data_IF_118710327600
#
_entry.id   IF_118710327600
#
_cell.length_a   1.000
_cell.length_b   1.000
_cell.length_c   1.000
_cell.angle_alpha   90.00
_cell.angle_beta   90.00
_cell.angle_gamma   90.00
#
_symmetry.space_group_name_H-M   'P 1'
#
loop_
_entity.id
_entity.type
_entity.pdbx_description
1 polymer ?
#
# COMPACT_ATOMS: atom_id res chain seq x y z
N UNK A 1 3.28 -13.23 19.92
CA UNK A 1 4.38 -12.06 20.55
C UNK A 1 3.69 -10.80 19.75
N UNK A 2 2.50 -10.70 18.93
CA UNK A 2 2.14 -9.95 18.05
C UNK A 2 2.18 -8.36 19.00
N UNK A 3 1.47 -8.69 20.03
CA UNK A 3 1.22 -7.42 21.17
C UNK A 3 2.70 -6.75 21.26
N UNK A 4 3.58 -7.64 21.47
CA UNK A 4 4.80 -6.68 22.12
C UNK A 4 5.60 -5.96 20.76
N UNK A 5 5.21 -6.23 19.72
CA UNK A 5 5.60 -5.92 18.29
C UNK A 5 5.06 -4.45 18.41
N UNK A 6 3.35 -4.36 18.00
CA UNK A 6 2.63 -3.25 18.13
C UNK A 6 2.83 -1.98 19.21
N UNK A 7 2.52 -2.58 20.42
CA UNK A 7 3.28 -2.05 22.08
C UNK A 7 4.60 -1.13 21.49
N UNK A 8 5.57 -1.70 21.13
CA UNK A 8 6.68 -1.50 20.60
C UNK A 8 6.91 -0.08 19.66
N UNK A 9 6.21 -0.25 18.42
CA UNK A 9 6.26 0.47 17.26
C UNK A 9 5.33 1.56 17.90
N UNK A 10 4.25 1.24 18.16
CA UNK A 10 3.46 2.32 18.82
C UNK A 10 4.30 3.47 20.03
N UNK A 11 5.10 3.01 20.39
CA UNK A 11 6.09 3.85 21.50
C UNK A 11 7.07 4.93 21.04
N UNK A 12 7.50 4.27 19.93
CA UNK A 12 8.91 4.97 19.17
C UNK A 12 8.02 6.67 18.24
N UNK A 13 7.20 6.20 17.72
CA UNK A 13 6.54 7.92 17.25
C UNK A 13 5.56 8.23 18.57
N UNK A 14 5.26 7.88 19.45
CA UNK A 14 4.59 8.94 20.65
C UNK A 14 5.39 9.58 21.32
N UNK A 15 7.02 8.73 21.37
CA UNK A 15 7.71 9.03 22.32
C UNK A 15 8.44 10.36 21.34
N UNK A 16 8.30 10.12 20.30
CA UNK A 16 9.01 11.59 19.57
C UNK A 16 8.26 12.16 19.47
N UNK A 17 6.78 12.52 19.43
CA UNK A 17 5.75 13.40 19.37
C UNK A 17 5.99 14.51 20.66
N UNK A 18 5.72 13.13 21.85
CA UNK A 18 6.29 13.84 23.12
C UNK A 18 7.23 15.09 23.36
N UNK A 19 8.39 14.07 22.58
CA UNK A 19 9.74 14.33 22.87
C UNK A 19 9.97 16.07 22.37
N UNK A 20 9.33 15.93 20.84
CA UNK A 20 9.17 17.50 20.06
C UNK A 20 7.93 18.25 20.64
N UNK A 21 7.28 17.66 20.97
CA UNK A 21 6.04 18.55 21.35
C UNK A 21 6.99 19.61 23.13
N UNK A 22 7.55 18.91 23.65
CA UNK A 22 8.14 19.64 25.06
C UNK A 22 9.25 20.70 24.53
N UNK A 23 9.78 19.86 23.99
CA UNK A 23 10.97 21.30 23.31
C UNK A 23 10.45 22.29 22.50
N UNK A 24 9.03 22.59 21.92
CA UNK A 24 8.19 23.48 20.97
C UNK A 24 7.89 24.22 22.52
N UNK A 25 7.30 23.46 23.39
CA UNK A 25 6.39 23.96 24.50
C UNK A 25 7.70 25.13 25.46
N UNK A 26 8.79 24.84 25.68
CA UNK A 26 9.95 25.20 26.63
C UNK A 26 10.09 26.67 26.23
N UNK A 27 10.39 27.47 26.82
CA UNK A 27 10.45 28.96 26.43
C UNK A 27 12.67 28.93 25.94
N UNK A 28 12.75 28.48 25.17
CA UNK A 28 14.63 28.18 24.37
C UNK A 28 14.85 29.40 23.41
N UNK A 29 15.55 30.43 23.86
CA UNK A 29 15.64 31.71 23.12
C UNK A 29 16.45 31.05 21.89
N UNK A 30 16.99 29.77 22.56
CA UNK A 30 17.97 29.24 21.02
C UNK A 30 17.15 28.56 19.61
N UNK A 31 16.31 28.15 20.12
CA UNK A 31 14.98 27.58 19.45
C UNK A 31 14.62 28.30 18.01
N UNK A 32 15.43 28.33 16.52
CA UNK A 32 15.59 28.77 15.83
C UNK A 32 13.48 28.73 15.26
N UNK A 33 13.06 29.98 14.20
CA UNK A 33 11.89 29.52 13.79
C UNK A 33 11.71 27.88 12.73
N UNK A 34 13.03 27.63 11.81
CA UNK A 34 13.47 26.51 11.53
C UNK A 34 13.66 25.50 11.92
N UNK A 35 13.93 25.54 13.45
CA UNK A 35 14.07 24.58 14.11
C UNK A 35 12.40 24.72 14.58
N UNK A 36 11.83 25.12 14.99
CA UNK A 36 10.35 24.80 14.95
C UNK A 36 9.78 24.30 13.93
N UNK A 37 9.83 24.64 12.70
CA UNK A 37 9.31 24.06 11.52
C UNK A 37 9.15 22.35 11.73
N UNK A 38 10.60 22.28 11.72
CA UNK A 38 11.12 20.83 11.74
C UNK A 38 10.65 20.18 12.23
N UNK A 39 10.34 20.89 14.07
CA UNK A 39 9.93 20.01 14.73
C UNK A 39 8.03 19.40 14.76
N UNK A 40 7.56 20.56 14.39
CA UNK A 40 6.06 20.83 13.67
C UNK A 40 5.94 19.41 12.85
N UNK A 41 6.60 20.22 11.91
CA UNK A 41 6.47 18.72 10.35
C UNK A 41 6.68 17.28 11.33
N UNK A 42 7.78 17.02 12.10
CA UNK A 42 8.09 15.68 12.83
C UNK A 42 6.79 15.41 13.57
N UNK A 43 6.36 15.98 14.55
CA UNK A 43 4.88 15.97 15.03
C UNK A 43 3.90 15.49 14.17
N UNK A 44 3.48 16.37 13.12
CA UNK A 44 2.21 15.83 11.94
C UNK A 44 2.55 14.59 11.71
N UNK A 45 3.74 14.54 10.87
CA UNK A 45 4.57 12.87 10.09
C UNK A 45 4.20 11.65 11.12
N UNK A 46 5.04 11.75 12.52
CA UNK A 46 4.24 10.67 13.39
C UNK A 46 3.04 10.64 13.75
N UNK A 47 2.48 11.30 14.03
CA UNK A 47 0.74 11.49 14.09
C UNK A 47 0.21 10.77 12.64
N UNK A 48 0.25 11.12 11.69
CA UNK A 48 -0.27 11.03 10.50
C UNK A 48 -0.10 9.42 10.24
N UNK A 49 1.21 9.03 10.71
CA UNK A 49 1.84 7.76 10.53
C UNK A 49 1.08 6.67 11.70
N UNK A 50 0.79 7.20 12.82
CA UNK A 50 -0.27 6.24 13.81
C UNK A 50 -1.74 6.39 13.54
N UNK A 51 -2.32 7.21 12.59
CA UNK A 51 -3.59 7.20 12.20
C UNK A 51 -3.55 5.62 11.50
N UNK A 52 -3.00 6.09 10.36
CA UNK A 52 -2.50 5.61 9.22
C UNK A 52 -2.73 3.53 9.74
N UNK A 53 -1.57 3.71 10.72
CA UNK A 53 -1.56 2.09 11.23
C UNK A 53 -2.61 1.61 12.22
N UNK A 54 -3.52 2.62 12.80
CA UNK A 54 -4.54 2.11 13.54
C UNK A 54 -5.59 2.13 12.43
N UNK A 55 -5.67 2.94 11.54
CA UNK A 55 -6.68 2.61 10.48
C UNK A 55 -7.02 1.48 9.68
N UNK A 56 -5.53 0.69 9.20
CA UNK A 56 -5.02 -0.27 8.83
C UNK A 56 -5.33 -1.50 9.37
N UNK A 57 -5.19 -1.32 10.99
CA UNK A 57 -5.21 -2.58 12.18
C UNK A 57 -7.35 -2.81 11.74
N UNK A 58 -7.71 -1.62 12.65
CA UNK A 58 -9.23 -1.81 12.62
C UNK A 58 -9.25 -2.40 10.80
N UNK A 59 -9.22 -1.93 9.66
CA UNK A 59 -9.47 -2.79 8.54
C UNK A 59 -9.58 -3.77 8.19
N UNK A 60 -8.21 -4.52 8.72
CA UNK A 60 -7.73 -5.60 8.93
C UNK A 60 -9.07 -7.09 9.93
N UNK A 61 -8.79 -6.32 10.97
CA UNK A 61 -9.71 -6.42 11.89
C UNK A 61 -11.23 -7.21 11.68
N UNK A 62 -11.58 -6.07 11.20
CA UNK A 62 -12.89 -6.19 10.18
C UNK A 62 -13.36 -6.81 9.32
N UNK A 63 -12.22 -7.07 8.55
CA UNK A 63 -11.95 -8.15 7.36
C UNK A 63 -12.40 -9.29 7.81
N UNK A 64 -11.30 -9.76 9.08
CA UNK A 64 -10.87 -10.78 9.06
C UNK A 64 -12.53 -11.67 10.02
N UNK A 65 -13.34 -10.62 10.68
CA UNK A 65 -14.03 -11.13 11.34
C UNK A 65 -15.99 -10.97 10.53
N UNK A 66 -15.41 -10.91 9.48
CA UNK A 66 -16.63 -10.44 8.52
C UNK A 66 -17.24 -9.53 8.73
N UNK A 67 -16.82 -8.50 9.12
CA UNK A 67 -18.11 -7.13 9.66
C UNK A 67 -17.82 -6.26 8.32
N UNK A 68 -17.23 -6.48 7.31
CA UNK A 68 -17.35 -5.70 6.35
C UNK A 68 -18.08 -6.04 4.96
N UNK A 69 -19.53 -5.17 5.05
CA UNK A 69 -19.91 -5.17 3.45
C UNK A 69 -19.05 -3.79 2.72
N UNK A 70 -18.93 -5.12 2.02
CA UNK A 70 -18.48 -4.83 0.76
C UNK A 70 -20.09 -4.28 -0.32
N UNK A 71 -19.34 -3.07 -0.74
CA UNK A 71 -20.24 -2.64 -2.12
C UNK A 71 -19.19 -2.92 -2.93
N UNK A 72 -19.74 -4.23 -3.57
CA UNK A 72 -19.75 -5.01 -4.65
C UNK A 72 -20.48 -4.37 -5.68
N UNK A 73 -19.77 -4.33 -6.97
CA UNK A 73 -20.61 -3.31 -7.93
C UNK A 73 -19.49 -3.84 -9.63
N UNK A 74 -20.02 -3.86 -10.97
CA UNK A 74 -19.14 -4.00 -11.70
C UNK A 74 -18.48 -2.59 -11.85
N UNK A 75 -17.23 -2.49 -12.13
CA UNK A 75 -16.22 -1.37 -12.61
C UNK A 75 -15.48 -1.34 -13.56
N UNK A 76 -14.95 -0.62 -14.51
CA UNK A 76 -14.27 -0.98 -15.65
C UNK A 76 -13.06 -0.46 -14.84
N UNK A 77 -12.13 -1.86 -15.37
CA UNK A 77 -10.38 -1.24 -14.60
C UNK A 77 -10.01 -0.14 -15.15
N UNK A 78 -9.86 0.00 -16.08
CA UNK A 78 -9.03 1.62 -16.65
C UNK A 78 -9.88 2.73 -15.86
N UNK A 79 -10.91 2.78 -15.48
CA UNK A 79 -11.44 3.83 -14.67
C UNK A 79 -10.67 3.69 -13.20
N UNK A 80 -10.74 2.92 -12.48
CA UNK A 80 -10.12 2.86 -11.08
C UNK A 80 -8.47 2.58 -11.55
N UNK A 81 -7.62 2.80 -12.86
CA UNK A 81 -6.38 3.10 -12.86
C UNK A 81 -6.21 4.71 -12.99
N UNK A 82 -7.08 5.00 -13.86
CA UNK A 82 -7.18 6.43 -13.61
C UNK A 82 -7.14 7.39 -12.82
N UNK A 83 -8.46 6.28 -11.58
CA UNK A 83 -8.15 7.52 -10.63
C UNK A 83 -7.47 7.22 -9.65
N UNK A 84 -6.68 5.80 -9.16
CA UNK A 84 -5.64 5.87 -8.68
C UNK A 84 -4.64 6.38 -9.47
N UNK A 85 -4.04 6.75 -10.39
CA UNK A 85 -2.99 7.46 -10.93
C UNK A 85 -2.85 8.70 -10.86
N UNK A 86 -4.51 9.70 -10.76
CA UNK A 86 -5.05 11.18 -11.01
C UNK A 86 -4.67 11.28 -9.05
N UNK A 87 -4.55 10.42 -7.79
CA UNK A 87 -4.35 10.57 -6.57
C UNK A 87 -2.70 10.14 -6.09
N UNK A 88 -1.83 10.10 -6.94
CA UNK A 88 -0.96 9.31 -6.42
C UNK A 88 -0.30 10.95 -6.11
N UNK A 89 0.89 10.67 -5.00
CA UNK A 89 1.69 12.03 -4.48
C UNK A 89 2.24 12.27 -5.26
N UNK A 90 3.33 13.36 -4.59
CA UNK A 90 4.81 13.80 -5.01
C UNK A 90 5.27 12.96 -5.67
N UNK A 91 6.02 12.02 -4.30
CA UNK A 91 6.93 11.06 -4.88
C UNK A 91 6.63 10.48 -5.46
N UNK A 92 5.36 9.87 -6.50
CA UNK A 92 5.43 9.16 -7.59
C UNK A 92 5.83 10.23 -8.51
N UNK A 93 6.26 11.39 -8.44
CA UNK A 93 7.26 12.41 -9.80
C UNK A 93 8.32 11.79 -9.96
N UNK A 94 9.12 11.04 -9.84
CA UNK A 94 10.66 10.30 -9.31
C UNK A 94 10.14 9.59 -10.47
N UNK A 95 8.98 8.79 -10.58
CA UNK A 95 9.06 7.33 -11.28
C UNK A 95 8.19 7.94 -12.50
N UNK A 96 8.84 6.19 -13.49
CA UNK A 96 8.19 6.30 -14.17
C UNK A 96 6.52 5.41 -14.24
N UNK A 97 5.25 5.97 -14.22
CA UNK A 97 3.99 5.09 -13.89
C UNK A 97 3.77 4.72 -15.03
N UNK A 98 2.77 3.69 -15.33
CA UNK A 98 2.07 3.32 -16.85
C UNK A 98 1.34 2.00 -16.57
N UNK A 99 0.39 2.63 -16.73
CA UNK A 99 -1.38 1.96 -16.63
C UNK A 99 -1.57 1.38 -18.14
N UNK A 100 -1.65 -0.09 -18.31
CA UNK A 100 -2.55 -0.77 -19.44
C UNK A 100 -3.58 -2.10 -19.21
N UNK A 101 -4.64 -1.98 -19.64
CA UNK A 101 -5.81 -2.93 -20.18
C UNK A 101 -5.68 -3.67 -21.12
N UNK A 102 -5.75 -5.26 -21.44
CA UNK A 102 -5.67 -5.97 -22.30
C UNK A 102 -6.84 -5.77 -23.17
N UNK A 103 -8.01 -5.31 -22.55
CA UNK A 103 -9.15 -4.70 -23.18
C UNK A 103 -10.11 -4.02 -22.55
N UNK A 104 -10.34 -2.49 -23.44
CA UNK A 104 -10.86 -1.64 -22.96
C UNK A 104 -12.24 -1.37 -22.07
N UNK A 105 -12.89 -3.07 -22.47
CA UNK A 105 -14.02 -3.30 -21.50
C UNK A 105 -13.94 -4.32 -20.45
N UNK A 106 -12.72 -3.98 -19.55
CA UNK A 106 -12.15 -5.26 -19.39
C UNK A 106 -13.59 -4.67 -17.67
N UNK A 107 -13.99 -5.61 -17.05
CA UNK A 107 -14.84 -5.38 -15.81
C UNK A 107 -14.71 -6.17 -14.77
N UNK A 108 -14.54 -5.98 -13.97
CA UNK A 108 -14.68 -6.88 -12.80
C UNK A 108 -15.72 -6.41 -11.38
N UNK A 109 -16.08 -7.62 -10.86
CA UNK A 109 -17.54 -7.36 -9.78
C UNK A 109 -16.12 -6.65 -8.39
N UNK A 110 -16.71 -5.46 -7.60
CA UNK A 110 -15.25 -4.85 -6.79
C UNK A 110 -16.30 -3.82 -5.72
N UNK A 111 -15.26 -3.77 -4.68
CA UNK A 111 -15.65 -2.22 -3.68
C UNK A 111 -14.19 -1.45 -4.57
N UNK A 112 -14.56 -0.24 -5.44
CA UNK A 112 -13.96 0.03 -6.28
C UNK A 112 -13.04 1.00 -5.09
N UNK A 113 -13.33 1.30 -3.86
CA UNK A 113 -12.49 1.97 -3.03
C UNK A 113 -11.57 0.99 -2.45
N UNK A 114 -11.87 -0.04 -2.11
CA UNK A 114 -11.08 -0.94 -1.82
C UNK A 114 -9.93 -1.49 -2.23
N UNK A 115 -10.43 -1.35 -3.57
CA UNK A 115 -9.16 -1.95 -4.63
C UNK A 115 -8.29 -0.50 -5.02
N UNK A 116 -8.44 0.69 -5.30
CA UNK A 116 -7.88 1.38 -5.04
C UNK A 116 -6.80 1.89 -3.95
N UNK A 117 -7.24 1.31 -2.69
CA UNK A 117 -6.48 1.82 -1.69
C UNK A 117 -5.35 0.12 -1.85
N UNK A 118 -5.87 -1.12 -2.34
CA UNK A 118 -4.75 -1.91 -2.61
C UNK A 118 -3.75 -1.74 -3.77
N UNK A 119 -4.23 -0.76 -5.20
CA UNK A 119 -3.05 -0.38 -5.89
C UNK A 119 -2.41 0.29 -5.01
N UNK A 120 -2.74 1.28 -4.74
CA UNK A 120 -1.74 2.54 -3.82
C UNK A 120 -1.11 1.71 -3.00
N UNK A 121 -1.38 1.15 -2.75
CA UNK A 121 -0.45 0.14 -1.52
C UNK A 121 0.14 -0.53 -2.09
N UNK A 122 0.47 -1.08 -2.98
CA UNK A 122 0.97 -2.01 -4.24
C UNK A 122 2.15 -0.86 -4.58
N UNK A 123 1.62 0.30 -5.35
CA UNK A 123 2.29 1.14 -5.63
C UNK A 123 3.47 1.94 -4.70
N UNK A 124 2.78 2.64 -3.80
CA UNK A 124 3.44 3.01 -2.84
C UNK A 124 4.55 2.17 -2.17
N UNK A 125 4.87 0.96 -2.15
CA UNK A 125 5.70 -0.49 -2.21
C UNK A 125 6.59 -0.30 -2.96
N UNK A 126 6.11 -0.18 -4.32
CA UNK A 126 7.69 -0.05 -5.82
C UNK A 126 8.10 1.23 -5.41
N UNK A 127 7.42 2.41 -5.30
CA UNK A 127 8.06 3.84 -5.23
C UNK A 127 9.06 3.93 -3.61
N UNK A 128 8.55 3.25 -3.21
CA UNK A 128 9.68 2.98 -1.51
C UNK A 128 10.82 1.95 -2.04
N UNK A 129 10.34 0.97 -2.10
CA UNK A 129 11.66 -0.53 -2.72
C UNK A 129 12.23 -0.32 -3.98
N UNK A 130 12.34 0.84 -4.94
CA UNK A 130 12.64 1.25 -6.32
C UNK A 130 14.09 2.44 -6.31
N UNK A 131 14.81 2.55 -6.91
CA UNK A 131 15.24 3.23 -6.52
C UNK A 131 14.87 4.46 -7.94
N UNK A 132 15.28 6.11 -7.22
CA UNK A 132 14.62 6.95 -8.47
C UNK A 132 14.65 6.75 -9.80
N UNK A 133 13.57 7.03 -10.83
CA UNK A 133 13.42 6.91 -12.54
C UNK A 133 13.10 5.08 -12.44
N UNK A 134 13.21 4.73 -11.59
CA UNK A 134 12.39 3.30 -11.93
C UNK A 134 10.96 2.98 -12.50
N UNK A 135 10.89 2.51 -13.39
CA UNK A 135 9.68 2.02 -14.31
C UNK A 135 8.63 0.91 -13.01
N UNK A 136 7.44 1.77 -12.87
CA UNK A 136 6.25 0.71 -12.35
C UNK A 136 5.53 0.55 -13.49
N UNK A 137 4.45 -0.83 -13.45
CA UNK A 137 3.45 -0.58 -14.74
C UNK A 137 2.02 -1.62 -14.02
N UNK A 138 1.10 -0.81 -14.13
CA UNK A 138 0.12 -1.79 -14.03
C UNK A 138 -0.40 -2.07 -15.13
N UNK A 139 -0.74 -3.43 -15.09
CA UNK A 139 -1.34 -3.99 -16.21
C UNK A 139 -2.38 -5.20 -15.75
N UNK A 140 -3.59 -5.21 -17.01
CA UNK A 140 -4.48 -5.96 -16.18
C UNK A 140 -5.22 -7.07 -17.34
N UNK A 141 -5.38 -8.32 -17.25
CA UNK A 141 -6.12 -8.69 -18.54
C UNK A 141 -7.11 -9.91 -17.69
N UNK A 142 -7.66 -10.20 -18.53
CA UNK A 142 -8.89 -11.42 -18.41
C UNK A 142 -8.19 -12.86 -18.14
N UNK A 143 -8.62 -13.61 -17.04
CA UNK A 143 -7.78 -14.94 -16.38
C UNK A 143 -9.10 -16.03 -16.23
N UNK A 144 -9.66 -16.54 -17.31
CA UNK A 144 -10.90 -17.00 -17.20
C UNK A 144 -11.73 -17.01 -16.63
N UNK A 145 -12.70 -17.16 -15.15
CA UNK A 145 -13.58 -16.00 -14.46
C UNK A 145 -13.09 -14.87 -13.27
N UNK A 146 -12.30 -14.52 -13.81
CA UNK A 146 -11.55 -13.36 -13.13
C UNK A 146 -10.62 -12.58 -14.25
N UNK A 147 -10.40 -11.43 -13.57
CA UNK A 147 -9.37 -10.09 -13.91
C UNK A 147 -8.03 -10.45 -12.71
N UNK A 148 -6.94 -11.09 -13.74
CA UNK A 148 -5.68 -10.10 -12.95
C UNK A 148 -5.52 -9.04 -12.93
N UNK A 149 -5.10 -8.70 -12.25
CA UNK A 149 -3.79 -7.43 -12.34
C UNK A 149 -2.97 -7.56 -11.36
N UNK A 150 -1.58 -6.92 -12.03
CA UNK A 150 -0.38 -6.58 -11.82
C UNK A 150 0.33 -5.29 -11.78
N UNK A 151 0.49 -5.42 -10.81
CA UNK A 151 1.34 -4.09 -10.53
C UNK A 151 3.44 -4.53 -10.18
N UNK A 152 3.95 -4.25 -11.71
CA UNK A 152 5.38 -4.48 -11.98
C UNK A 152 5.93 -3.50 -11.50
N UNK A 153 7.49 -3.83 -10.93
CA UNK A 153 8.47 -2.69 -10.88
C UNK A 153 9.96 -3.55 -11.38
N UNK A 154 11.00 -2.59 -11.67
CA UNK A 154 12.27 -2.64 -12.25
C UNK A 154 12.93 -2.87 -11.30
N UNK A 155 12.81 -3.02 -10.13
CA UNK A 155 13.80 -2.68 -8.62
C UNK A 155 14.60 -4.10 -8.40
N UNK A 156 15.03 -4.10 -7.04
CA UNK A 156 16.05 -5.42 -7.18
C UNK A 156 15.37 -6.30 -6.79
N UNK A 157 13.92 -6.73 -7.17
CA UNK A 157 13.05 -8.56 -6.45
C UNK A 157 13.02 -8.27 -5.69
N UNK A 158 12.56 -9.76 -4.79
CA UNK A 158 12.07 -10.16 -3.69
C UNK A 158 12.72 -11.04 -3.49
N UNK A 159 13.74 -11.59 -2.32
CA UNK A 159 14.37 -12.85 -1.52
C UNK A 159 13.50 -13.99 -1.92
N UNK A 160 14.01 -15.29 -2.19
CA UNK A 160 12.77 -16.36 -2.03
C UNK A 160 11.99 -16.55 -1.14
N UNK A 161 13.20 -16.86 -0.10
CA UNK A 161 12.87 -16.85 1.77
C UNK A 161 11.76 -16.47 2.32
N UNK A 162 11.35 -14.89 1.63
CA UNK A 162 10.73 -13.55 2.20
C UNK A 162 9.24 -13.68 1.20
N UNK A 163 9.23 -13.98 0.54
CA UNK A 163 7.74 -14.17 -0.38
C UNK A 163 6.56 -14.74 -0.05
N UNK A 164 6.64 -16.02 1.06
CA UNK A 164 5.59 -17.03 1.86
C UNK A 164 5.14 -15.16 2.57
N UNK A 165 6.22 -14.87 3.47
CA UNK A 165 5.97 -14.17 4.69
C UNK A 165 5.75 -12.38 4.35
N UNK A 166 5.93 -12.00 3.19
CA UNK A 166 5.51 -10.32 2.94
C UNK A 166 4.21 -10.35 3.07
N UNK A 167 3.09 -11.23 2.95
CA UNK A 167 1.90 -10.64 3.40
C UNK A 167 1.49 -11.54 4.91
N UNK A 168 2.21 -10.91 5.80
CA UNK A 168 1.81 -11.43 6.86
C UNK A 168 2.01 -10.02 7.78
N UNK A 169 1.09 -9.96 8.89
CA UNK A 169 1.08 -9.02 9.33
C UNK A 169 2.67 -8.53 10.51
N UNK A 170 3.00 -7.42 10.19
CA UNK A 170 4.72 -6.69 10.65
C UNK A 170 5.96 -7.50 9.92
N UNK A 171 5.63 -8.30 9.11
CA UNK A 171 6.55 -8.29 8.35
C UNK A 171 7.31 -7.64 7.45
N UNK A 172 8.24 -7.24 6.98
CA UNK A 172 8.92 -6.28 6.42
C UNK A 172 10.79 -7.05 6.33
N UNK A 173 10.53 -6.40 5.22
CA UNK A 173 12.39 -6.93 4.26
C UNK A 173 13.36 -6.04 4.85
N UNK A 174 14.35 -6.92 5.62
CA UNK A 174 15.80 -5.74 6.11
C UNK A 174 15.27 -5.34 7.55
N UNK A 175 16.46 -5.23 7.57
CA UNK A 175 16.51 -4.20 9.59
C UNK A 175 16.93 -2.97 8.90
N UNK A 176 16.32 -1.87 8.06
CA UNK A 176 17.12 -0.52 7.81
C UNK A 176 16.28 -0.14 9.14
N UNK A 177 17.09 0.12 9.66
CA UNK A 177 16.29 1.54 10.69
C UNK A 177 17.09 3.22 10.36
N UNK A 178 17.81 3.06 9.12
CA UNK A 178 18.32 4.42 8.88
C UNK A 178 18.17 5.02 8.05
N UNK A 179 17.20 4.80 7.49
CA UNK A 179 16.85 5.64 6.45
C UNK A 179 15.10 6.53 6.57
N UNK A 180 14.43 6.35 8.10
CA UNK A 180 13.19 7.39 8.39
C UNK A 180 11.92 6.84 7.43
N UNK A 181 11.88 6.13 6.55
CA UNK A 181 10.91 5.52 6.08
C UNK A 181 10.38 4.28 6.69
N UNK A 182 9.50 4.15 7.68
CA UNK A 182 8.89 3.11 8.57
C UNK A 182 7.94 2.55 7.68
N UNK A 183 8.23 1.65 6.87
CA UNK A 183 6.90 0.84 7.08
C UNK A 183 6.68 -0.78 8.22
N UNK A 184 5.44 -0.32 8.46
CA UNK A 184 4.51 -1.08 9.56
C UNK A 184 4.59 -3.04 8.94
N UNK A 185 4.42 -3.09 7.95
CA UNK A 185 4.03 -4.55 7.14
C UNK A 185 3.14 -4.95 7.21
N UNK A 186 1.84 -3.74 7.47
CA UNK A 186 0.97 -4.26 7.67
C UNK A 186 0.04 -3.45 6.16
N UNK A 187 0.57 -3.12 5.46
CA UNK A 187 0.08 -2.48 3.93
C UNK A 187 -0.59 -3.81 2.88
N UNK A 188 0.84 -4.89 2.86
CA UNK A 188 0.24 -5.96 2.02
C UNK A 188 -0.33 -6.74 2.63
N UNK A 189 -0.03 -7.68 4.02
CA UNK A 189 -1.09 -8.20 4.89
C UNK A 189 -3.03 -6.94 4.54
N UNK A 190 -3.12 -6.28 4.48
CA UNK A 190 -4.59 -5.33 4.21
C UNK A 190 -4.93 -5.76 2.93
N UNK A 191 -4.06 -5.43 1.92
CA UNK A 191 -3.69 -5.86 0.31
C UNK A 191 -4.37 -7.59 0.27
N UNK A 192 -4.16 -8.23 0.71
CA UNK A 192 -4.40 -9.96 0.93
C UNK A 192 -5.80 -10.07 1.43
N UNK A 193 -6.38 -9.09 2.54
CA UNK A 193 -7.35 -9.26 3.01
C UNK A 193 -8.63 -8.33 2.44
N UNK A 194 -8.10 -7.20 1.96
CA UNK A 194 -9.05 -7.15 0.86
C UNK A 194 -9.27 -7.70 -0.19
N UNK A 195 -8.38 -8.43 -1.06
CA UNK A 195 -8.48 -9.38 -2.19
C UNK A 195 -8.96 -10.54 -1.53
N UNK A 196 -8.80 -11.19 -0.75
CA UNK A 196 -9.49 -12.35 -0.25
C UNK A 196 -10.97 -12.25 -0.23
N UNK A 197 -11.21 -11.03 0.62
CA UNK A 197 -12.93 -10.36 1.09
C UNK A 197 -13.76 -10.40 -0.62
N UNK A 198 -12.69 -9.94 -1.85
CA UNK A 198 -13.26 -10.33 -3.11
C UNK A 198 -13.37 -11.68 -3.79
N UNK A 199 -12.86 -12.30 -2.85
CA UNK A 199 -13.02 -13.74 -3.84
C UNK A 199 -12.00 -14.06 -4.57
N UNK A 200 -10.88 -12.68 -4.66
CA UNK A 200 -9.87 -13.07 -4.78
C UNK A 200 -8.49 -13.71 -4.29
N UNK A 201 -7.53 -14.00 -5.12
CA UNK A 201 -5.74 -14.33 -4.07
C UNK A 201 -4.93 -13.13 -4.87
N UNK A 202 -3.55 -13.04 -3.83
CA UNK A 202 -2.88 -11.93 -3.88
C UNK A 202 -1.49 -12.44 -3.64
N UNK A 203 -0.10 -12.69 -4.96
CA UNK A 203 0.94 -12.88 -4.40
C UNK A 203 2.11 -12.37 -5.36
N UNK A 204 3.27 -12.47 -5.01
CA UNK A 204 4.03 -11.89 -5.45
C UNK A 204 5.05 -13.06 -6.55
N UNK A 205 5.92 -12.38 -7.36
CA UNK A 205 6.97 -13.37 -8.34
C UNK A 205 7.96 -12.14 -8.56
N UNK A 206 9.05 -12.47 -8.83
CA UNK A 206 10.07 -12.28 -9.39
C UNK A 206 9.92 -11.66 -10.77
N UNK A 207 10.63 -10.78 -11.73
CA UNK A 207 10.54 -10.49 -13.03
C UNK A 207 11.75 -10.24 -13.44
N UNK A 208 12.04 -11.11 -14.83
CA UNK A 208 13.22 -11.36 -15.20
C UNK A 208 13.07 -9.70 -16.19
N UNK A 209 14.92 -8.90 -16.18
CA UNK A 209 16.04 -9.68 -16.20
C UNK A 209 16.07 -9.14 -14.72
N UNK A 210 14.80 -8.09 -13.56
CA UNK A 210 15.36 -8.26 -12.07
C UNK A 210 13.58 -7.33 -12.06
N UNK A 211 13.28 -6.64 -10.82
CA UNK A 211 11.97 -6.88 -10.32
C UNK A 211 10.80 -7.54 -9.21
N UNK A 212 10.40 -6.65 -8.94
CA UNK A 212 9.10 -7.92 -8.42
C UNK A 212 7.33 -7.60 -9.03
N UNK A 213 7.38 -8.25 -9.30
CA UNK A 213 5.34 -8.22 -10.22
C UNK A 213 4.44 -8.64 -8.64
N UNK A 214 3.91 -7.69 -7.91
CA UNK A 214 2.50 -8.40 -7.33
C UNK A 214 1.59 -7.94 -8.55
N UNK A 215 0.85 -10.02 -8.11
CA UNK A 215 -0.48 -10.20 -8.48
C UNK A 215 -1.51 -10.37 -7.88
N UNK A 216 -2.90 -10.06 -8.51
CA UNK A 216 -4.11 -10.57 -7.69
C UNK A 216 -5.11 -10.16 -8.53
N UNK A 217 -6.22 -11.11 -7.87
CA UNK A 217 -7.08 -11.40 -9.03
C UNK A 217 -8.60 -10.84 -8.28
N UNK A 218 -9.64 -10.46 -9.37
CA UNK A 218 -11.22 -10.38 -8.61
C UNK A 218 -11.99 -10.98 -9.94
N UNK A 219 -12.78 -11.33 -9.13
CA UNK A 219 -14.08 -11.99 -10.17
C UNK A 219 -14.40 -11.07 -11.21
N UNK A 220 -14.43 -11.43 -12.76
CA UNK A 220 -14.57 -10.85 -13.67
C UNK A 220 -16.19 -10.68 -13.93
N UNK A 221 -16.58 -9.46 -14.33
CA UNK A 221 -18.13 -9.22 -14.40
C UNK A 221 -18.44 -9.90 -16.18
N UNK A 222 -19.92 -10.69 -15.70
CA UNK A 222 -19.95 -11.41 -16.92
C UNK A 222 -20.84 -10.65 -17.75
N UNK A 223 -20.47 -9.56 -19.04
CA UNK A 223 -21.38 -8.58 -19.45
C UNK A 223 -22.05 -9.60 -20.08
N UNK A 224 -23.67 -10.26 -19.81
CA UNK A 224 -24.32 -10.38 -21.05
C UNK A 224 -25.21 -9.72 -21.88
N UNK A 225 -24.67 -9.91 -22.95
CA UNK A 225 -24.84 -8.65 -24.04
C UNK A 225 -26.37 -9.28 -24.61
N UNK A 226 -27.44 -8.56 -24.35
CA UNK A 226 -28.77 -8.83 -24.68
C UNK A 226 -29.10 -8.19 -26.15
N UNK A 227 -28.73 -9.53 -27.05
CA UNK A 227 -29.13 -9.45 -28.11
C UNK A 227 -31.05 -9.03 -28.31
#
# INVERSE_FOLDING_TARGET
>A
NLLRSISHDLRTPLTSISGNALILTEKNPLLTEEKRRELSAAIYEDANWLNHLVENLLSITRMENGQVNLRIQPELIQDIFDDVLAHLDHDAACHTIVANVADDLLMADMDAQLIEQVLVNLINNAIKYTPEHSRIELFAAPEGKFVRICVTDDGPGIPEESRDKLFDMFYTLGKTRSDGRRGLGLGLALCRSIVAAHGGVIDVQNVAPHGACFRFTLPRTEVTLYE
#
